data_IF_245340590066
#
_entry.id   IF_245340590066
#
_cell.length_a   1.000
_cell.length_b   1.000
_cell.length_c   1.000
_cell.angle_alpha   90.00
_cell.angle_beta   90.00
_cell.angle_gamma   90.00
#
_symmetry.space_group_name_H-M   'P 1'
#
loop_
_entity.id
_entity.type
_entity.pdbx_description
1 polymer ?
#
# COMPACT_ATOMS: atom_id res chain seq x y z
N UNK A 1 -16.75 -10.22 -3.31
CA UNK A 1 -15.96 -10.49 -4.50
C UNK A 1 -15.24 -9.30 -4.72
N UNK A 2 -13.66 -9.68 -5.21
CA UNK A 2 -13.07 -8.60 -5.79
C UNK A 2 -13.09 -8.78 -7.33
N UNK A 3 -13.10 -7.14 -7.99
CA UNK A 3 -12.82 -7.51 -9.62
C UNK A 3 -11.51 -8.06 -9.90
N UNK A 4 -11.36 -8.85 -11.24
CA UNK A 4 -9.86 -8.81 -11.54
C UNK A 4 -8.77 -7.47 -11.35
N UNK A 5 -9.06 -6.47 -11.68
CA UNK A 5 -8.13 -5.79 -11.66
C UNK A 5 -7.62 -5.13 -10.13
N UNK A 6 -8.59 -5.38 -9.21
CA UNK A 6 -8.13 -4.78 -8.16
C UNK A 6 -7.33 -6.30 -7.56
N UNK A 7 -7.91 -7.77 -7.90
CA UNK A 7 -6.51 -8.77 -7.45
C UNK A 7 -5.36 -8.69 -8.28
N UNK A 8 -5.19 -8.33 -9.43
CA UNK A 8 -3.99 -7.84 -10.43
C UNK A 8 -3.27 -7.03 -9.70
N UNK A 9 -3.99 -5.90 -8.35
CA UNK A 9 -3.17 -5.45 -8.28
C UNK A 9 -2.20 -5.82 -6.84
N UNK A 10 -3.37 -6.86 -6.12
CA UNK A 10 -2.66 -7.58 -5.01
C UNK A 10 -1.38 -8.43 -5.63
N UNK A 11 -1.38 -9.10 -6.50
CA UNK A 11 -0.77 -9.90 -6.93
C UNK A 11 0.32 -9.46 -7.57
N UNK A 12 0.17 -8.25 -7.84
CA UNK A 12 1.31 -7.57 -8.33
C UNK A 12 2.05 -6.66 -7.28
N UNK A 13 1.53 -6.32 -6.17
CA UNK A 13 2.03 -5.78 -5.32
C UNK A 13 2.87 -7.11 -4.45
N UNK A 14 2.56 -8.10 -4.24
CA UNK A 14 2.88 -9.29 -3.71
C UNK A 14 3.97 -9.53 -4.46
N UNK A 15 4.22 -9.28 -5.96
CA UNK A 15 5.45 -10.11 -6.84
C UNK A 15 6.46 -9.25 -6.33
N UNK A 16 6.44 -7.90 -6.33
CA UNK A 16 7.22 -6.67 -6.36
C UNK A 16 7.76 -7.02 -4.86
N UNK A 17 6.85 -7.11 -3.47
CA UNK A 17 7.75 -7.33 -2.34
C UNK A 17 8.52 -7.96 -2.34
N UNK A 18 8.07 -9.76 -2.81
CA UNK A 18 8.72 -10.83 -2.90
C UNK A 18 10.01 -10.42 -3.63
N UNK A 19 10.28 -9.41 -4.91
CA UNK A 19 11.16 -9.94 -5.51
C UNK A 19 12.20 -8.57 -4.81
N UNK A 20 11.83 -7.70 -4.22
CA UNK A 20 12.59 -7.03 -3.35
C UNK A 20 13.27 -7.09 -2.68
N UNK A 21 12.53 -8.43 -1.56
CA UNK A 21 12.78 -8.95 -0.64
C UNK A 21 14.08 -10.03 -0.66
N UNK A 22 13.81 -10.72 -2.02
CA UNK A 22 14.95 -11.66 -1.92
C UNK A 22 16.04 -10.77 -2.99
N UNK A 23 15.82 -9.79 -3.51
CA UNK A 23 17.22 -8.68 -3.47
C UNK A 23 17.80 -8.31 -2.86
N UNK A 24 17.64 -8.18 -1.61
CA UNK A 24 18.23 -7.95 -0.32
C UNK A 24 18.86 -9.52 0.35
N UNK A 25 18.28 -10.43 -0.45
CA UNK A 25 18.96 -12.22 0.25
C UNK A 25 18.06 -12.20 1.77
N UNK A 26 16.86 -11.66 1.65
CA UNK A 26 15.85 -11.92 2.91
C UNK A 26 15.20 -13.11 2.25
N UNK A 27 15.34 -14.07 4.12
CA UNK A 27 14.02 -15.11 3.70
C UNK A 27 12.94 -13.97 4.18
N UNK A 28 11.77 -15.09 4.10
CA UNK A 28 10.35 -14.43 4.52
C UNK A 28 10.47 -14.46 6.38
N UNK A 29 11.20 -14.94 6.72
CA UNK A 29 11.09 -15.03 8.53
C UNK A 29 12.21 -13.83 8.60
N UNK A 30 13.15 -13.56 7.48
CA UNK A 30 13.93 -12.00 7.81
C UNK A 30 12.94 -10.97 7.69
N UNK A 31 11.95 -10.92 6.85
CA UNK A 31 10.91 -9.87 6.26
C UNK A 31 10.52 -9.64 7.34
N UNK A 32 9.45 -11.05 7.94
CA UNK A 32 8.55 -10.93 8.84
C UNK A 32 9.24 -10.23 10.24
N UNK A 33 10.46 -10.33 10.78
CA UNK A 33 11.12 -9.89 11.74
C UNK A 33 11.47 -8.34 11.45
N UNK A 34 11.74 -8.33 10.61
CA UNK A 34 12.00 -6.28 10.50
C UNK A 34 10.73 -5.46 10.19
N UNK A 35 9.12 -6.15 10.31
CA UNK A 35 7.97 -6.09 9.48
C UNK A 35 7.34 -6.13 10.94
N UNK A 36 7.97 -6.67 11.77
CA UNK A 36 7.05 -7.16 13.04
C UNK A 36 5.60 -7.99 12.65
N UNK A 37 5.78 -8.55 11.78
CA UNK A 37 4.37 -9.28 11.38
C UNK A 37 4.58 -10.36 11.12
N UNK A 38 3.67 -11.91 10.74
CA UNK A 38 3.99 -12.92 11.13
C UNK A 38 4.41 -13.62 9.46
N UNK A 39 5.44 -14.72 10.02
CA UNK A 39 5.78 -15.05 8.55
C UNK A 39 4.63 -15.51 8.07
N UNK A 40 3.73 -16.22 7.82
CA UNK A 40 2.41 -16.54 7.54
C UNK A 40 1.80 -15.54 6.53
N UNK A 41 1.44 -14.38 7.42
CA UNK A 41 1.61 -12.63 6.50
C UNK A 41 1.98 -12.14 5.86
N UNK A 42 3.38 -12.60 5.80
CA UNK A 42 4.25 -12.51 4.65
C UNK A 42 4.18 -13.39 3.83
N UNK A 43 3.77 -14.64 3.57
CA UNK A 43 3.39 -15.71 2.91
C UNK A 43 1.78 -14.99 2.14
N UNK A 44 1.16 -14.83 2.78
CA UNK A 44 -0.27 -14.04 1.87
C UNK A 44 0.09 -13.17 1.20
N UNK A 45 0.54 -11.83 1.77
CA UNK A 45 0.82 -10.65 0.87
C UNK A 45 1.90 -11.15 -0.23
N UNK A 46 2.66 -11.84 -0.37
CA UNK A 46 3.84 -11.97 -1.24
C UNK A 46 2.95 -12.89 -2.65
N UNK A 47 2.33 -13.84 -2.06
CA UNK A 47 0.91 -14.69 -3.16
C UNK A 47 -0.11 -13.32 -3.78
N UNK A 48 -0.52 -12.66 -3.21
CA UNK A 48 -1.46 -11.73 -3.44
C UNK A 48 -2.49 -11.45 -3.02
N UNK A 49 -2.98 -12.47 -1.52
CA UNK A 49 -4.00 -12.72 -1.16
C UNK A 49 -4.38 -11.14 -0.62
N UNK A 50 -6.17 -11.27 -0.91
CA UNK A 50 -6.42 -9.99 -0.70
C UNK A 50 -7.29 -9.50 0.52
N UNK A 51 -7.12 -10.70 1.67
CA UNK A 51 -7.69 -10.46 2.69
C UNK A 51 -6.12 -10.20 3.89
N UNK A 52 -5.36 -9.79 3.56
CA UNK A 52 -4.54 -9.12 4.32
C UNK A 52 -4.85 -8.15 4.75
N UNK A 53 -4.77 -7.26 6.15
CA UNK A 53 -4.50 -5.86 6.74
C UNK A 53 -3.78 -5.18 5.46
N UNK A 54 -4.57 -3.69 5.16
CA UNK A 54 -3.79 -3.14 4.67
C UNK A 54 -2.56 -2.57 4.91
N UNK A 55 -2.18 -2.25 6.52
CA UNK A 55 -1.65 -1.91 7.60
C UNK A 55 -0.16 -2.62 7.40
N UNK A 56 -0.49 -3.68 7.08
CA UNK A 56 0.79 -4.92 6.85
C UNK A 56 1.35 -4.75 5.76
N UNK A 57 0.50 -4.73 4.46
CA UNK A 57 0.75 -4.63 3.37
C UNK A 57 2.04 -3.09 3.39
N UNK A 58 1.35 -1.91 3.71
CA UNK A 58 2.52 -0.71 4.06
C UNK A 58 3.29 -0.96 4.93
N UNK A 59 3.63 -1.44 5.85
CA UNK A 59 4.89 -2.21 6.70
C UNK A 59 5.64 -2.92 5.57
N UNK A 60 5.47 -3.86 5.02
CA UNK A 60 6.06 -4.97 4.37
C UNK A 60 6.41 -4.26 2.45
N UNK A 61 5.80 -3.06 2.20
CA UNK A 61 6.41 -1.93 1.13
C UNK A 61 7.44 -1.06 1.96
N UNK A 62 7.37 -0.82 3.59
CA UNK A 62 8.12 0.19 3.63
C UNK A 62 9.33 -0.90 4.02
N UNK A 63 9.10 -1.80 4.61
CA UNK A 63 10.41 -2.94 4.91
C UNK A 63 11.60 -2.65 4.08
N UNK A 64 11.20 -3.15 2.51
CA UNK A 64 11.88 -3.64 1.44
C UNK A 64 12.49 -2.51 0.85
N UNK A 65 11.52 -1.25 1.27
CA UNK A 65 12.55 -0.29 0.46
C UNK A 65 11.36 0.32 -1.09
N UNK A 66 10.54 0.11 -1.10
CA UNK A 66 9.59 0.26 -1.88
C UNK A 66 8.60 1.39 -1.52
N UNK A 67 7.71 2.17 -0.75
CA UNK A 67 7.40 2.63 -0.28
C UNK A 67 7.18 3.58 -0.93
N UNK A 68 8.44 4.55 -0.84
CA UNK A 68 8.47 6.14 -1.85
C UNK A 68 8.29 5.64 -2.91
N UNK A 69 8.61 4.47 -3.35
CA UNK A 69 7.99 4.11 -5.17
C UNK A 69 6.70 4.36 -5.24
N UNK A 70 6.07 3.88 -4.16
CA UNK A 70 4.34 3.71 -4.59
C UNK A 70 3.88 5.42 -3.95
N UNK A 71 4.44 6.07 -3.06
CA UNK A 71 3.95 7.42 -2.58
C UNK A 71 4.02 8.13 -4.05
N UNK A 72 5.59 7.90 -4.66
CA UNK A 72 5.57 8.84 -6.10
C UNK A 72 4.40 8.38 -6.85
N UNK A 73 4.22 7.74 -7.37
CA UNK A 73 3.42 7.00 -8.12
C UNK A 73 1.80 7.39 -7.27
N UNK A 74 1.26 7.19 -6.62
CA UNK A 74 0.27 7.75 -6.35
C UNK A 74 -0.33 9.30 -6.17
N UNK A 75 0.94 10.04 -6.10
CA UNK A 75 1.44 11.37 -6.15
C UNK A 75 0.50 11.78 -8.02
N UNK A 76 0.63 11.13 -8.40
CA UNK A 76 0.42 11.35 -10.13
C UNK A 76 -0.51 10.38 -10.86
N UNK A 77 -1.46 9.65 -9.76
CA UNK A 77 -2.54 9.13 -10.32
C UNK A 77 -3.52 9.51 -9.87
N UNK A 78 -4.10 9.54 -11.31
CA UNK A 78 -5.39 10.10 -11.83
C UNK A 78 -5.17 11.85 -11.71
N UNK A 79 -5.63 12.45 -10.74
CA UNK A 79 -5.22 13.54 -10.86
C UNK A 79 -4.24 14.23 -10.51
N UNK A 80 -3.97 15.27 -11.19
CA UNK A 80 -2.53 15.65 -10.20
C UNK A 80 -2.77 16.43 -9.46
N UNK A 81 -1.23 16.86 -9.06
CA UNK A 81 -1.42 17.59 -7.67
C UNK A 81 -2.22 19.06 -7.52
N UNK A 82 -1.65 19.64 -8.23
CA UNK A 82 -2.49 20.81 -8.83
C UNK A 82 -3.62 20.64 -9.28
N UNK A 83 -4.34 19.79 -9.97
CA UNK A 83 -5.76 19.49 -10.06
C UNK A 83 -6.77 19.18 -9.19
N UNK A 84 -5.63 18.01 -7.76
CA UNK A 84 -6.70 17.97 -7.01
C UNK A 84 -6.60 19.12 -6.10
N UNK A 85 -5.35 19.98 -5.43
CA UNK A 85 -5.67 21.16 -4.98
C UNK A 85 -6.85 21.99 -5.33
N UNK A 86 -6.58 22.22 -6.61
CA UNK A 86 -7.76 23.12 -7.51
C UNK A 86 -9.35 22.81 -7.11
N UNK A 87 -9.74 21.19 -6.77
CA UNK A 87 -10.69 20.50 -6.70
C UNK A 87 -11.17 20.85 -5.63
N UNK A 88 -10.43 20.43 -4.22
CA UNK A 88 -10.35 20.59 -3.03
C UNK A 88 -11.00 21.95 -2.57
N UNK A 89 -10.37 23.07 -3.62
CA UNK A 89 -10.36 24.72 -2.77
C UNK A 89 -11.92 24.84 -3.51
N UNK A 90 -12.13 24.05 -4.62
CA UNK A 90 -13.49 24.56 -5.21
C UNK A 90 -14.70 23.59 -4.62
N UNK A 91 -14.46 23.04 -3.75
CA UNK A 91 -15.65 21.91 -2.96
C UNK A 91 -16.44 22.93 -2.20
N UNK A 92 -17.79 23.43 -1.95
CA UNK A 92 -18.24 23.90 -0.67
C UNK A 92 -17.66 23.59 0.79
N UNK A 93 -17.22 24.53 1.43
CA UNK A 93 -16.86 24.29 2.64
C UNK A 93 -17.79 23.31 3.44
N UNK A 94 -17.44 22.64 4.11
CA UNK A 94 -18.41 21.25 4.65
C UNK A 94 -18.62 21.78 5.86
N UNK A 95 -19.86 21.81 6.09
CA UNK A 95 -20.13 22.31 7.78
C UNK A 95 -19.26 20.78 8.48
N UNK A 96 -18.95 21.93 9.44
CA UNK A 96 -18.10 21.20 10.28
C UNK A 96 -18.96 20.77 11.16
N UNK A 97 -18.32 19.54 11.59
CA UNK A 97 -19.34 19.11 12.11
C UNK A 97 -18.94 19.57 13.82
N UNK A 98 -21.00 19.97 13.56
CA UNK A 98 -21.16 20.87 14.80
C UNK A 98 -21.12 19.94 16.40
N UNK A 99 -20.92 18.78 16.37
CA UNK A 99 -20.31 18.41 17.22
C UNK A 99 -19.22 18.14 18.12
N UNK A 100 -18.43 18.48 17.15
CA UNK A 100 -17.59 18.81 17.77
C UNK A 100 -16.68 20.03 17.84
N UNK A 101 -17.34 20.57 17.95
CA UNK A 101 -17.46 22.20 17.78
C UNK A 101 -17.24 22.44 19.29
#
# INVERSE_FOLDING_TARGET
MLPFEAEDVARLLGAKIRTARIARNWTQVDLSERCGISKSTILNIETGAVSVQFGFVLKALWAVGLINDVLDHLKNVGISDHEFALLESAQPKRVRDRRNS
#
